data_IF_534251345143
#
_entry.id   IF_534251345143
#
_cell.length_a   1.000
_cell.length_b   1.000
_cell.length_c   1.000
_cell.angle_alpha   90.00
_cell.angle_beta   90.00
_cell.angle_gamma   90.00
#
_symmetry.space_group_name_H-M   'P 1'
#
loop_
_entity.id
_entity.type
_entity.pdbx_description
1 polymer ?
#
# COMPACT_ATOMS: atom_id res chain seq x y z
N UNK A 1 3.75 -8.83 -2.43
CA UNK A 1 3.70 -7.53 -3.42
C UNK A 1 4.99 -7.11 -3.67
N UNK A 2 4.92 -6.66 -5.32
CA UNK A 2 6.33 -5.80 -5.30
C UNK A 2 5.60 -4.21 -5.13
N UNK A 3 6.17 -3.73 -4.34
CA UNK A 3 5.63 -2.33 -4.16
C UNK A 3 7.08 -1.24 -3.89
N UNK A 4 6.64 -0.65 -4.80
CA UNK A 4 7.92 0.83 -4.63
C UNK A 4 7.93 1.68 -3.23
N UNK A 5 9.33 1.82 -2.67
CA UNK A 5 9.38 2.02 -1.42
C UNK A 5 9.49 1.24 0.00
N UNK A 6 8.70 0.16 -0.77
CA UNK A 6 8.79 -0.98 0.56
C UNK A 6 10.06 -0.71 1.60
N UNK A 7 9.64 -0.96 2.74
CA UNK A 7 10.55 -0.31 3.87
C UNK A 7 11.24 -1.88 4.51
N UNK A 8 10.82 -2.89 4.20
CA UNK A 8 11.22 -4.58 4.76
C UNK A 8 12.54 -4.68 4.57
N UNK A 9 13.60 -3.67 4.24
CA UNK A 9 15.47 -3.97 3.78
C UNK A 9 16.10 -2.89 5.02
N UNK A 10 14.64 -1.96 5.32
CA UNK A 10 14.89 -0.88 6.57
C UNK A 10 14.46 -0.75 7.80
N UNK A 11 13.91 -2.30 8.23
CA UNK A 11 12.98 -2.43 9.28
C UNK A 11 13.78 -2.26 10.25
N UNK A 12 15.10 -3.18 10.39
CA UNK A 12 16.36 -3.28 11.53
C UNK A 12 16.67 -1.46 11.99
N UNK A 13 16.74 -0.88 10.60
CA UNK A 13 17.34 0.31 10.70
C UNK A 13 16.58 1.50 11.14
N UNK A 14 15.41 1.23 10.93
CA UNK A 14 14.32 2.36 11.67
C UNK A 14 13.79 1.96 13.10
N UNK A 15 13.82 0.43 13.76
CA UNK A 15 14.22 0.38 14.94
C UNK A 15 15.21 0.44 15.68
N UNK A 16 16.33 0.58 15.21
CA UNK A 16 17.88 0.65 16.26
C UNK A 16 17.53 2.33 16.13
N UNK A 17 17.08 3.18 15.45
CA UNK A 17 17.07 4.49 15.79
C UNK A 17 15.51 5.21 16.45
N UNK A 18 14.93 4.19 16.94
CA UNK A 18 13.82 4.94 18.24
C UNK A 18 14.53 4.66 19.07
N UNK A 19 14.51 6.38 19.89
CA UNK A 19 15.13 6.51 20.92
C UNK A 19 14.16 6.58 22.10
N UNK A 20 14.88 5.83 22.95
CA UNK A 20 14.41 5.54 24.33
C UNK A 20 13.09 4.61 24.04
N UNK A 21 13.22 3.41 23.40
CA UNK A 21 12.22 2.78 22.97
C UNK A 21 10.83 2.20 23.69
N UNK A 22 11.07 2.36 25.37
CA UNK A 22 10.19 1.67 26.26
C UNK A 22 9.29 3.01 26.77
N UNK A 23 9.84 3.84 25.93
CA UNK A 23 9.00 4.83 26.75
C UNK A 23 7.64 5.17 25.82
N UNK A 24 7.49 4.87 24.56
CA UNK A 24 6.25 4.51 23.72
C UNK A 24 5.74 3.57 23.95
N UNK A 25 4.44 3.64 23.75
CA UNK A 25 3.20 3.13 23.95
C UNK A 25 2.30 2.56 22.19
N UNK A 26 2.44 3.83 21.13
CA UNK A 26 2.34 3.99 20.55
C UNK A 26 3.25 3.92 19.39
N UNK A 27 2.69 3.61 17.83
CA UNK A 27 3.35 4.08 16.92
C UNK A 27 2.38 4.07 15.70
N UNK A 28 2.31 5.27 15.19
CA UNK A 28 1.31 5.57 14.20
C UNK A 28 2.47 5.49 12.26
N UNK A 29 1.81 4.57 11.72
CA UNK A 29 2.15 4.31 10.34
C UNK A 29 1.83 4.93 9.55
N UNK A 30 2.40 6.18 9.20
CA UNK A 30 1.00 7.11 8.44
C UNK A 30 1.05 7.18 6.49
N UNK A 31 1.95 6.59 6.40
CA UNK A 31 1.91 5.92 5.20
C UNK A 31 2.42 4.29 4.75
N UNK A 32 1.18 3.62 5.37
CA UNK A 32 1.75 2.28 5.59
C UNK A 32 2.02 1.58 4.44
N UNK A 33 1.15 1.71 2.87
CA UNK A 33 1.54 0.96 1.67
C UNK A 33 0.89 -0.30 2.31
N UNK A 34 1.89 -1.16 1.94
CA UNK A 34 1.58 -2.70 2.15
C UNK A 34 1.89 -3.10 3.69
N UNK A 35 1.68 -2.21 5.00
CA UNK A 35 1.95 -2.64 6.32
C UNK A 35 2.87 -3.48 6.33
N UNK A 36 4.28 -3.19 5.87
CA UNK A 36 5.14 -3.58 6.26
C UNK A 36 5.87 -3.56 7.83
N UNK A 37 5.87 -1.79 8.18
CA UNK A 37 6.28 -1.73 9.02
C UNK A 37 5.71 -1.45 10.05
N UNK A 38 3.97 -1.34 10.46
CA UNK A 38 3.19 -1.70 11.39
C UNK A 38 2.90 -3.31 11.80
N UNK A 39 3.51 -3.97 10.73
CA UNK A 39 3.43 -5.47 11.00
C UNK A 39 4.92 -5.69 12.06
N UNK A 40 6.08 -5.18 11.37
CA UNK A 40 7.37 -5.34 12.24
C UNK A 40 7.28 -4.78 13.47
N UNK A 41 6.29 -3.63 13.75
CA UNK A 41 6.07 -2.99 15.47
C UNK A 41 5.01 -3.95 16.10
N UNK A 42 3.94 -4.75 15.67
CA UNK A 42 2.82 -4.98 16.02
C UNK A 42 2.76 -5.58 17.77
N UNK A 43 4.08 -6.20 18.28
CA UNK A 43 4.40 -6.67 19.25
C UNK A 43 4.75 -6.14 20.63
N UNK A 44 5.35 -4.89 19.93
CA UNK A 44 6.49 -3.75 20.75
C UNK A 44 5.07 -2.55 21.22
N UNK A 45 4.33 -2.31 20.02
CA UNK A 45 3.61 -0.77 20.23
C UNK A 45 2.26 -1.16 19.74
N UNK A 46 1.20 -0.38 20.59
CA UNK A 46 -0.32 -0.42 19.15
C UNK A 46 0.13 0.34 18.29
N UNK A 47 -0.50 0.11 17.17
CA UNK A 47 0.05 0.33 15.83
C UNK A 47 -1.02 1.29 15.56
N UNK A 48 -1.48 2.06 15.10
CA UNK A 48 -2.22 2.87 13.90
C UNK A 48 -1.46 2.97 12.48
N UNK A 49 -2.31 2.00 11.21
CA UNK A 49 -1.54 1.98 9.97
C UNK A 49 -2.63 3.20 9.66
N UNK A 50 -2.31 4.01 8.47
CA UNK A 50 -2.70 4.71 7.42
C UNK A 50 -2.74 4.94 5.99
N UNK A 51 -3.50 4.68 5.06
CA UNK A 51 -3.25 5.34 3.54
C UNK A 51 -4.46 5.43 2.89
N UNK A 52 -3.98 6.37 1.79
CA UNK A 52 -4.78 6.71 1.02
C UNK A 52 -5.65 5.84 -0.33
N UNK A 53 -4.90 4.79 -0.13
CA UNK A 53 -5.09 3.80 -1.27
C UNK A 53 -5.69 2.64 -0.71
N UNK A 54 -7.25 2.34 -1.10
CA UNK A 54 -7.70 1.02 -0.65
C UNK A 54 -7.13 -0.14 -1.12
N UNK A 55 -6.57 -0.82 -1.39
CA UNK A 55 -5.85 -1.64 -1.59
C UNK A 55 -4.65 -1.72 -0.76
N UNK A 56 -3.97 -0.71 -0.38
CA UNK A 56 -2.71 -0.04 0.76
C UNK A 56 -4.08 -0.82 2.04
N UNK A 57 -5.01 -0.36 2.42
CA UNK A 57 -5.93 -0.27 3.34
C UNK A 57 -6.00 -1.59 3.79
N UNK A 58 -6.70 -2.40 2.80
CA UNK A 58 -6.69 -4.20 2.90
C UNK A 58 -5.45 -4.84 3.02
N UNK A 59 -4.75 -4.55 2.71
CA UNK A 59 -2.55 -5.32 2.99
C UNK A 59 -2.73 -4.90 4.27
N UNK A 60 -2.48 -3.78 4.74
CA UNK A 60 -2.06 -3.39 6.15
C UNK A 60 -3.26 -3.80 7.09
N UNK A 61 -4.78 -3.50 6.71
CA UNK A 61 -5.45 -4.47 7.88
C UNK A 61 -5.07 -5.83 8.31
N UNK A 62 -4.82 -6.83 7.14
CA UNK A 62 -5.04 -8.19 7.57
C UNK A 62 -3.71 -8.33 7.91
N UNK A 63 -2.65 -7.45 7.60
CA UNK A 63 -1.16 -7.62 8.67
C UNK A 63 -1.25 -6.99 9.77
N UNK A 64 -1.62 -6.02 10.27
CA UNK A 64 -1.55 -5.24 11.52
C UNK A 64 -3.00 -5.78 12.66
N UNK A 65 -3.99 -5.10 11.68
CA UNK A 65 -5.37 -4.95 12.72
C UNK A 65 -5.99 -6.35 13.03
N UNK A 66 -5.82 -7.73 12.05
CA UNK A 66 -5.99 -9.08 11.81
C UNK A 66 -4.83 -9.33 12.79
N UNK A 67 -5.08 -10.64 13.81
CA UNK A 67 -4.58 -11.29 14.50
C UNK A 67 -4.60 -13.16 14.04
N UNK A 68 -5.41 -13.52 13.23
CA UNK A 68 -5.89 -14.90 13.07
C UNK A 68 -6.02 -14.67 11.83
N UNK A 69 -5.62 -15.59 10.71
CA UNK A 69 -6.72 -16.22 9.90
C UNK A 69 -8.30 -16.63 10.47
N UNK A 70 -8.73 -15.65 9.65
CA UNK A 70 -10.32 -15.42 9.65
C UNK A 70 -11.17 -16.89 9.58
N UNK A 71 -12.14 -17.45 10.39
CA UNK A 71 -12.42 -18.87 10.31
C UNK A 71 -13.71 -19.30 9.12
N UNK A 72 -14.31 -18.64 8.45
CA UNK A 72 -15.10 -18.62 7.38
C UNK A 72 -16.34 -19.67 7.97
N UNK A 73 -16.63 -19.73 8.88
CA UNK A 73 -17.45 -20.93 9.77
C UNK A 73 -18.95 -21.04 8.36
N UNK A 74 -19.20 -19.89 8.26
CA UNK A 74 -20.63 -20.18 7.04
C UNK A 74 -20.92 -20.62 6.18
N UNK A 75 -19.01 -20.97 5.29
CA UNK A 75 -18.97 -21.10 4.33
C UNK A 75 -18.27 -22.31 3.91
N UNK A 76 -18.26 -22.72 5.62
CA UNK A 76 -17.39 -24.11 6.09
C UNK A 76 -15.68 -24.29 5.88
N UNK A 77 -15.26 -22.96 6.32
CA UNK A 77 -13.69 -23.07 6.41
C UNK A 77 -13.08 -22.70 5.37
N UNK A 78 -11.91 -21.61 5.83
CA UNK A 78 -11.12 -21.11 4.44
C UNK A 78 -10.60 -22.14 3.87
N UNK A 79 -10.27 -23.29 3.84
CA UNK A 79 -9.74 -24.20 2.87
C UNK A 79 -10.68 -24.21 1.53
N UNK A 80 -12.42 -24.68 2.31
CA UNK A 80 -13.12 -24.97 1.20
C UNK A 80 -13.62 -22.97 0.17
N UNK A 81 -13.57 -22.29 0.92
CA UNK A 81 -13.24 -21.20 0.34
C UNK A 81 -12.29 -20.98 -0.64
N UNK A 82 -11.35 -21.34 -0.21
CA UNK A 82 -10.16 -21.26 -1.42
C UNK A 82 -10.22 -21.91 -2.48
N UNK A 83 -10.60 -23.63 -2.02
CA UNK A 83 -10.74 -24.34 -3.69
C UNK A 83 -11.97 -23.80 -4.17
N UNK A 84 -13.19 -22.95 -3.55
CA UNK A 84 -14.43 -22.41 -4.15
C UNK A 84 -13.71 -21.28 -5.09
N UNK A 85 -12.72 -20.25 -5.12
CA UNK A 85 -12.62 -19.26 -5.56
C UNK A 85 -11.21 -20.81 -6.94
N UNK A 86 -10.89 -21.38 -6.66
CA UNK A 86 -9.54 -21.58 -7.45
C UNK A 86 -10.63 -22.13 -8.61
N UNK A 87 -11.73 -22.79 -8.00
CA UNK A 87 -12.80 -23.47 -9.44
C UNK A 87 -13.59 -22.67 -9.64
N UNK A 88 -13.93 -21.21 -9.50
CA UNK A 88 -14.89 -20.71 -10.37
C UNK A 88 -14.08 -20.54 -12.00
N UNK A 89 -15.36 -20.25 -12.47
CA UNK A 89 -15.57 -20.08 -13.79
C UNK A 89 -14.91 -18.76 -14.49
N UNK A 90 -14.37 -18.31 -15.28
CA UNK A 90 -14.26 -16.91 -16.00
C UNK A 90 -15.43 -16.73 -16.07
N UNK A 91 -15.52 -15.23 -16.22
CA UNK A 91 -17.02 -14.31 -16.64
C UNK A 91 -16.06 -13.02 -17.31
N UNK A 92 -16.57 -12.56 -18.67
CA UNK A 92 -16.28 -11.25 -19.26
C UNK A 92 -17.00 -10.23 -18.67
N UNK A 93 -16.59 -9.61 -17.40
CA UNK A 93 -16.45 -8.20 -16.91
C UNK A 93 -15.49 -6.96 -16.83
N UNK A 94 -15.80 -6.42 -15.35
CA UNK A 94 -14.89 -5.36 -15.90
C UNK A 94 -13.46 -5.01 -16.35
N UNK A 95 -12.87 -6.33 -15.54
CA UNK A 95 -11.18 -6.66 -15.48
C UNK A 95 -10.58 -6.95 -16.84
N UNK A 96 -11.55 -8.22 -17.35
CA UNK A 96 -11.56 -8.59 -18.43
C UNK A 96 -11.59 -7.57 -19.75
N UNK A 97 -12.25 -6.93 -20.08
CA UNK A 97 -12.74 -5.70 -20.54
C UNK A 97 -12.14 -4.38 -20.72
N UNK A 98 -11.66 -4.26 -19.53
CA UNK A 98 -10.93 -2.96 -19.51
C UNK A 98 -9.35 -2.99 -19.19
N UNK A 99 -8.71 -4.57 -18.72
CA UNK A 99 -7.62 -4.52 -18.53
C UNK A 99 -6.89 -6.40 -18.76
N UNK A 100 -7.68 -6.93 -19.39
CA UNK A 100 -7.70 -8.12 -19.98
C UNK A 100 -6.99 -8.38 -21.22
N UNK A 101 -6.10 -9.52 -21.93
CA UNK A 101 -5.94 -9.40 -23.46
C UNK A 101 -7.10 -10.22 -23.68
N UNK A 102 -7.47 -9.65 -24.98
CA UNK A 102 -8.79 -9.63 -25.67
C UNK A 102 -9.82 -9.16 -24.91
N UNK A 103 -10.16 -8.37 -24.43
CA UNK A 103 -10.88 -7.44 -23.63
C UNK A 103 -11.08 -6.30 -24.79
N UNK A 104 -12.36 -5.70 -24.43
CA UNK A 104 -12.79 -4.63 -25.14
C UNK A 104 -11.60 -3.13 -25.61
N UNK A 105 -10.95 -3.00 -24.41
CA UNK A 105 -9.69 -1.54 -24.55
C UNK A 105 -8.59 -2.89 -24.45
N UNK A 106 -8.26 -4.05 -24.79
CA UNK A 106 -6.97 -4.77 -25.36
C UNK A 106 -5.93 -4.51 -24.43
N UNK A 107 -5.78 -4.06 -22.87
CA UNK A 107 -5.05 -3.46 -22.09
C UNK A 107 -4.06 -4.61 -21.71
N UNK A 108 -3.07 -5.27 -21.75
CA UNK A 108 -2.60 -6.47 -21.54
C UNK A 108 -1.71 -6.44 -20.01
N UNK A 109 -2.43 -6.11 -19.19
CA UNK A 109 -2.24 -6.35 -17.77
C UNK A 109 -2.50 -7.81 -17.27
N UNK A 110 -3.59 -8.06 -17.38
CA UNK A 110 -3.48 -9.44 -17.17
C UNK A 110 -3.94 -10.36 -18.57
N UNK A 111 -3.30 -11.72 -19.03
CA UNK A 111 -4.28 -12.81 -20.02
C UNK A 111 -5.92 -12.34 -19.83
N UNK A 112 -5.94 -13.27 -20.58
CA UNK A 112 -7.86 -13.33 -20.82
C UNK A 112 -8.38 -13.84 -19.91
N UNK A 113 -7.73 -15.42 -19.87
CA UNK A 113 -8.07 -16.70 -19.02
C UNK A 113 -7.89 -15.89 -17.16
N UNK A 114 -6.91 -15.26 -16.99
CA UNK A 114 -6.58 -14.49 -15.69
C UNK A 114 -7.71 -13.11 -15.41
N UNK A 115 -8.19 -12.82 -15.99
CA UNK A 115 -8.85 -11.10 -16.22
C UNK A 115 -9.93 -11.99 -16.01
N UNK A 116 -10.51 -12.49 -16.84
CA UNK A 116 -12.25 -13.19 -16.18
C UNK A 116 -12.03 -14.01 -15.20
N UNK A 117 -11.26 -14.95 -14.90
CA UNK A 117 -11.02 -15.54 -13.34
C UNK A 117 -11.03 -14.41 -12.18
N UNK A 118 -10.64 -13.15 -12.03
CA UNK A 118 -10.21 -12.11 -11.42
C UNK A 118 -11.93 -11.37 -11.59
N UNK A 119 -12.24 -11.58 -12.45
CA UNK A 119 -13.79 -10.97 -12.65
C UNK A 119 -14.51 -11.73 -11.60
N UNK A 120 -14.30 -13.01 -12.11
CA UNK A 120 -15.93 -13.97 -11.18
C UNK A 120 -15.13 -13.84 -9.57
N UNK A 121 -13.96 -13.62 -9.10
CA UNK A 121 -13.56 -13.68 -7.71
C UNK A 121 -14.23 -12.67 -7.52
N UNK A 122 -14.12 -11.25 -8.30
CA UNK A 122 -14.48 -10.20 -7.35
C UNK A 122 -15.60 -10.25 -7.22
N UNK A 123 -16.78 -10.73 -8.07
CA UNK A 123 -18.22 -11.01 -7.95
C UNK A 123 -18.52 -11.60 -6.85
N UNK A 124 -18.35 -13.07 -6.34
CA UNK A 124 -18.22 -13.94 -5.30
C UNK A 124 -18.14 -13.40 -4.54
N UNK A 125 -16.33 -12.57 -4.34
CA UNK A 125 -16.56 -11.91 -2.55
C UNK A 125 -17.76 -10.89 -2.80
N UNK A 126 -17.93 -10.01 -3.44
CA UNK A 126 -19.01 -9.20 -3.19
C UNK A 126 -20.28 -9.64 -3.06
N UNK A 127 -20.52 -10.51 -3.67
CA UNK A 127 -22.04 -11.48 -3.48
C UNK A 127 -22.33 -11.86 -1.75
N UNK A 128 -21.08 -12.82 -1.99
CA UNK A 128 -20.94 -13.55 -0.25
C UNK A 128 -21.21 -12.48 1.04
N UNK A 129 -20.25 -11.30 1.01
CA UNK A 129 -20.35 -9.97 1.70
C UNK A 129 -21.76 -9.38 1.78
N UNK A 130 -22.40 -9.17 0.52
CA UNK A 130 -23.56 -8.52 1.12
C UNK A 130 -24.79 -9.22 0.95
N UNK A 131 -24.80 -11.07 0.61
CA UNK A 131 -25.71 -11.63 1.28
C UNK A 131 -25.63 -11.90 3.16
N UNK A 132 -24.54 -11.39 3.80
CA UNK A 132 -24.01 -11.26 4.94
C UNK A 132 -23.80 -13.03 5.10
N UNK A 133 -23.34 -13.56 4.27
CA UNK A 133 -22.32 -14.80 4.47
C UNK A 133 -20.72 -14.82 5.15
N UNK A 134 -20.36 -13.55 4.74
CA UNK A 134 -18.93 -13.60 5.40
C UNK A 134 -19.06 -12.30 6.18
N UNK A 135 -18.70 -11.87 6.95
CA UNK A 135 -18.19 -11.01 7.95
C UNK A 135 -16.93 -9.55 7.06
N UNK A 136 -16.78 -8.72 8.37
CA UNK A 136 -16.15 -7.79 7.46
C UNK A 136 -14.64 -7.98 7.50
N UNK A 137 -14.15 -8.92 8.31
CA UNK A 137 -12.70 -9.41 8.14
C UNK A 137 -12.39 -10.45 7.48
N UNK A 138 -13.32 -11.20 7.16
CA UNK A 138 -13.35 -12.53 6.36
C UNK A 138 -13.40 -11.97 4.79
N UNK A 139 -14.21 -11.08 4.63
CA UNK A 139 -14.12 -10.29 3.43
C UNK A 139 -13.24 -9.35 3.18
N UNK A 140 -12.95 -8.45 3.67
CA UNK A 140 -11.29 -8.09 3.65
C UNK A 140 -10.01 -8.88 3.65
N UNK A 141 -10.12 -10.06 3.93
CA UNK A 141 -8.69 -11.44 4.44
C UNK A 141 -9.34 -11.67 2.55
N UNK A 142 -9.92 -11.97 2.11
CA UNK A 142 -10.23 -12.57 0.64
C UNK A 142 -10.12 -11.40 -0.24
N UNK A 143 -10.12 -10.18 -0.48
CA UNK A 143 -9.26 -9.12 -0.70
C UNK A 143 -8.23 -9.34 -1.05
N UNK A 144 -7.75 -9.46 0.19
CA UNK A 144 -6.26 -9.34 0.35
C UNK A 144 -6.01 -10.31 -0.51
N UNK A 145 -5.90 -11.49 -0.19
CA UNK A 145 -5.68 -12.84 -1.07
C UNK A 145 -6.02 -12.25 -2.75
N UNK A 146 -6.61 -11.96 -2.96
CA UNK A 146 -6.91 -11.45 -4.65
C UNK A 146 -6.08 -10.46 -4.90
N UNK A 147 -6.08 -9.42 -4.21
CA UNK A 147 -4.75 -8.97 -4.38
C UNK A 147 -3.49 -9.41 -4.38
N UNK A 148 -2.94 -10.26 -3.91
CA UNK A 148 -1.61 -10.73 -3.67
C UNK A 148 -1.18 -11.81 -4.87
N UNK A 149 -2.53 -12.61 -5.09
CA UNK A 149 -2.63 -13.48 -6.65
C UNK A 149 -2.66 -12.59 -7.81
N UNK A 150 -3.45 -11.49 -7.44
CA UNK A 150 -2.90 -10.42 -9.09
C UNK A 150 -1.79 -9.73 -8.99
N UNK A 151 -1.36 -9.74 -8.66
CA UNK A 151 0.58 -8.96 -7.98
C UNK A 151 1.19 -9.99 -8.79
N UNK A 152 1.07 -11.48 -8.07
CA UNK A 152 2.13 -12.58 -8.90
C UNK A 152 1.53 -13.00 -10.61
N UNK A 153 0.50 -12.48 -11.16
CA UNK A 153 0.26 -13.05 -12.43
C UNK A 153 -0.15 -11.24 -13.68
N UNK A 154 0.53 -10.35 -13.09
CA UNK A 154 0.21 -8.89 -13.03
C UNK A 154 1.26 -8.74 -14.41
N UNK A 155 1.19 -9.07 -15.66
CA UNK A 155 1.79 -8.31 -16.91
C UNK A 155 2.97 -7.09 -16.97
N UNK A 156 3.21 -6.25 -15.70
CA UNK A 156 4.18 -4.86 -15.42
C UNK A 156 5.34 -5.50 -15.33
N UNK A 157 6.49 -4.49 -14.84
CA UNK A 157 7.41 -4.27 -15.20
C UNK A 157 7.96 -3.92 -13.17
N UNK A 158 7.01 -3.77 -12.67
CA UNK A 158 7.11 -2.70 -11.20
C UNK A 158 5.93 -2.65 -10.55
N UNK A 159 5.51 -1.79 -11.50
CA UNK A 159 4.09 -0.78 -11.14
C UNK A 159 2.99 -1.12 -12.51
N UNK A 160 1.93 -0.75 -12.14
CA UNK A 160 1.15 -0.45 -13.21
C UNK A 160 0.71 0.88 -13.79
N UNK A 161 1.89 2.12 -13.66
CA UNK A 161 1.10 2.87 -14.58
C UNK A 161 1.65 2.81 -15.83
N UNK A 162 1.73 1.43 -16.36
CA UNK A 162 2.13 1.33 -17.80
C UNK A 162 2.30 -0.87 -17.80
N UNK A 163 1.51 -1.20 -18.92
CA UNK A 163 1.67 -2.60 -19.13
C UNK A 163 2.82 -3.13 -20.22
N UNK A 164 3.13 -4.59 -20.02
CA UNK A 164 4.15 -4.70 -21.33
C UNK A 164 3.36 -5.05 -22.40
N UNK A 165 3.88 -5.01 -23.77
CA UNK A 165 2.96 -4.92 -24.82
C UNK A 165 3.01 -6.27 -25.13
N UNK A 166 3.73 -7.69 -24.53
CA UNK A 166 3.63 -9.10 -24.87
C UNK A 166 3.23 -10.03 -23.52
N UNK A 167 2.82 -10.74 -23.37
CA UNK A 167 2.31 -11.34 -22.27
C UNK A 167 3.99 -12.33 -21.17
N UNK A 168 4.18 -12.18 -20.48
CA UNK A 168 5.24 -12.67 -20.05
C UNK A 168 5.23 -13.84 -19.43
N UNK A 169 5.87 -14.56 -19.15
CA UNK A 169 6.30 -16.28 -18.44
C UNK A 169 5.39 -16.24 -16.90
N UNK A 170 5.39 -14.98 -16.45
CA UNK A 170 4.46 -15.00 -15.07
C UNK A 170 2.92 -14.65 -14.99
N UNK A 171 2.64 -14.00 -16.35
CA UNK A 171 1.45 -13.78 -16.29
C UNK A 171 0.46 -14.26 -17.08
N UNK A 172 1.18 -15.67 -18.10
CA UNK A 172 0.49 -16.64 -18.37
C UNK A 172 0.15 -17.49 -17.66
N UNK A 173 0.94 -18.07 -16.52
CA UNK A 173 0.52 -18.56 -15.14
C UNK A 173 -0.97 -18.54 -15.07
N UNK A 174 -1.31 -19.70 -14.81
CA UNK A 174 -3.24 -19.22 -13.79
C UNK A 174 -2.81 -18.53 -12.70
N UNK A 175 -3.63 -17.50 -12.35
CA UNK A 175 -4.10 -17.04 -11.37
C UNK A 175 -4.78 -18.17 -10.16
N UNK A 176 -3.93 -18.00 -8.99
CA UNK A 176 -4.29 -19.34 -7.71
C UNK A 176 -4.41 -18.29 -6.38
N UNK A 177 -5.22 -18.60 -6.24
CA UNK A 177 -5.71 -18.21 -4.44
C UNK A 177 -4.86 -18.68 -3.52
N UNK A 178 -4.39 -18.49 -2.96
CA UNK A 178 -3.56 -19.55 -1.61
C UNK A 178 -3.59 -18.64 -0.22
N UNK A 179 -4.13 -19.53 0.92
CA UNK A 179 -3.91 -18.64 2.09
C UNK A 179 -2.36 -18.23 2.76
N UNK A 180 -2.72 -16.86 3.44
CA UNK A 180 -0.84 -15.92 4.04
C UNK A 180 -1.45 -16.20 5.35
N UNK A 181 -0.25 -16.53 5.75
CA UNK A 181 -0.61 -16.62 7.29
C UNK A 181 -0.21 -15.14 7.50
N UNK A 182 -1.01 -14.84 9.15
CA UNK A 182 -1.32 -13.89 9.73
C UNK A 182 -0.57 -13.80 11.29
N UNK A 183 0.08 -12.89 11.44
CA UNK A 183 1.21 -12.73 12.64
C UNK A 183 0.23 -12.27 13.61
N UNK A 184 0.26 -13.38 14.68
CA UNK A 184 -0.11 -12.63 16.20
C UNK A 184 0.20 -11.75 16.56
N UNK A 185 -0.42 -10.93 17.51
CA UNK A 185 -0.24 -9.59 18.48
C UNK A 185 -1.42 -10.18 19.94
N UNK A 186 -0.90 -9.42 21.00
CA UNK A 186 -1.97 -9.36 22.45
C UNK A 186 -2.34 -7.92 22.06
N UNK A 187 -1.73 -6.87 21.11
CA UNK A 187 -2.29 -6.15 21.43
C UNK A 187 -3.19 -5.75 20.69
N UNK A 188 -4.39 -4.80 20.61
CA UNK A 188 -5.26 -4.30 19.72
C UNK A 188 -4.55 -2.99 18.46
N UNK A 189 -4.91 -2.79 17.33
CA UNK A 189 -4.01 -2.64 16.06
C UNK A 189 -5.47 -1.47 15.59
N UNK A 190 -5.15 -0.47 14.78
CA UNK A 190 -6.09 0.20 13.82
C UNK A 190 -5.78 0.93 12.63
N UNK A 191 -6.45 0.04 11.58
CA UNK A 191 -6.07 1.06 10.53
C UNK A 191 -7.48 1.36 9.78
N UNK A 192 -6.78 2.51 9.14
CA UNK A 192 -7.54 3.57 8.42
C UNK A 192 -6.91 3.91 7.37
N UNK A 193 -8.57 4.53 6.76
CA UNK A 193 -8.43 5.02 5.04
C UNK A 193 -8.36 6.04 4.86
N UNK A 194 -7.60 7.10 4.49
CA UNK A 194 -7.71 8.37 4.28
C UNK A 194 -6.41 9.50 4.24
N UNK A 195 -6.66 10.62 4.71
CA UNK A 195 -5.49 11.33 4.90
C UNK A 195 -4.86 11.27 6.12
N UNK A 196 -3.98 11.01 6.69
CA UNK A 196 -3.31 10.23 7.99
C UNK A 196 -3.85 11.57 8.87
N UNK A 197 -3.12 12.77 8.08
CA UNK A 197 -3.49 13.45 9.74
C UNK A 197 -4.77 14.16 10.19
N UNK A 198 -5.98 14.00 9.30
CA UNK A 198 -7.44 14.59 9.53
C UNK A 198 -7.62 13.25 10.57
N UNK A 199 -7.37 12.33 10.75
CA UNK A 199 -7.49 11.19 11.72
C UNK A 199 -6.51 10.75 12.86
N UNK A 200 -5.43 11.37 13.30
CA UNK A 200 -4.65 11.64 14.06
C UNK A 200 -4.25 13.06 14.88
N UNK A 201 -4.93 13.75 14.12
CA UNK A 201 -4.65 15.09 15.19
C UNK A 201 -4.38 15.42 16.37
N UNK A 202 -6.13 14.15 16.72
CA UNK A 202 -5.88 14.81 18.40
C UNK A 202 -6.02 13.02 19.23
N UNK A 203 -4.98 12.16 18.54
CA UNK A 203 -4.56 10.77 18.92
C UNK A 203 -3.14 11.15 19.39
N UNK A 204 -2.25 11.85 19.21
CA UNK A 204 -1.00 11.98 19.22
C UNK A 204 -0.82 12.35 20.76
N UNK A 205 -0.05 12.12 21.53
CA UNK A 205 0.81 12.60 22.58
C UNK A 205 2.31 11.85 22.76
N UNK A 206 2.82 12.33 23.96
CA UNK A 206 4.15 12.21 24.38
C UNK A 206 4.78 10.75 24.38
N UNK A 207 3.51 9.58 24.11
CA UNK A 207 4.25 8.34 24.49
C UNK A 207 4.07 7.43 22.68
N UNK A 208 3.63 8.83 22.04
CA UNK A 208 3.45 8.44 20.43
C UNK A 208 4.48 8.23 19.30
N UNK A 209 5.03 7.76 18.71
CA UNK A 209 5.83 7.54 17.84
C UNK A 209 5.10 7.70 16.45
N UNK A 210 5.36 9.03 15.82
CA UNK A 210 4.78 8.83 14.52
C UNK A 210 5.68 8.68 13.48
N UNK A 211 5.79 7.57 12.58
CA UNK A 211 6.66 6.98 11.65
C UNK A 211 5.95 7.96 10.36
N UNK A 212 6.77 9.00 9.14
CA UNK A 212 6.72 9.20 7.83
C UNK A 212 7.60 8.61 6.94
N UNK A 213 6.88 8.05 6.31
CA UNK A 213 7.40 7.60 4.68
C UNK A 213 6.64 7.90 3.46
N UNK A 214 6.07 9.16 3.42
CA UNK A 214 6.04 9.95 2.45
C UNK A 214 6.26 9.68 0.90
N UNK A 215 4.94 10.13 -0.57
CA UNK A 215 5.71 10.10 -1.87
C UNK A 215 7.15 11.04 -2.08
N UNK A 216 8.01 10.45 -2.27
CA UNK A 216 9.66 11.44 -2.56
C UNK A 216 9.57 11.94 -2.99
N UNK A 217 9.01 12.02 -4.48
CA UNK A 217 8.83 12.73 -5.67
C UNK A 217 7.08 12.99 -6.24
N UNK A 218 6.98 13.41 -7.54
CA UNK A 218 6.09 13.87 -8.45
C UNK A 218 4.85 12.72 -8.70
N UNK A 219 5.36 11.59 -8.34
CA UNK A 219 4.30 10.77 -9.03
C UNK A 219 3.50 10.26 -7.98
N UNK A 220 2.32 10.00 -8.21
CA UNK A 220 1.03 9.73 -7.17
C UNK A 220 0.85 8.17 -7.53
N UNK A 221 0.93 7.55 -5.92
CA UNK A 221 1.04 6.44 -6.25
C UNK A 221 -0.18 6.21 -6.45
N UNK A 222 -1.45 6.63 -6.48
CA UNK A 222 -3.02 5.94 -6.92
C UNK A 222 -2.65 5.58 -8.37
N UNK A 223 -2.04 6.79 -9.05
CA UNK A 223 -1.62 6.08 -10.62
C UNK A 223 -0.54 4.82 -10.76
N UNK A 224 0.18 4.75 -10.41
CA UNK A 224 1.35 4.34 -10.23
C UNK A 224 0.32 2.62 -9.68
N UNK A 225 -0.59 2.42 -8.69
CA UNK A 225 -1.44 1.27 -8.35
C UNK A 225 -2.46 1.23 -8.48
N UNK A 226 -3.24 2.35 -9.26
CA UNK A 226 -4.58 2.33 -10.11
C UNK A 226 -5.52 0.59 -9.94
N UNK A 227 -4.79 -0.34 -10.74
CA UNK A 227 -5.65 -1.64 -11.14
C UNK A 227 -5.54 -2.60 -9.52
N UNK A 228 -5.04 -1.85 -9.06
CA UNK A 228 -4.89 -3.00 -7.47
C UNK A 228 -5.76 -2.12 -6.81
N UNK A 229 -6.29 -0.92 -6.53
CA UNK A 229 -6.86 -0.10 -5.81
C UNK A 229 -8.66 -0.43 -6.75
N UNK A 230 -8.18 -0.74 -7.97
CA UNK A 230 -9.89 -0.74 -8.92
C UNK A 230 -10.63 -2.40 -8.37
N UNK A 231 -9.59 -3.32 -8.11
CA UNK A 231 -9.80 -4.93 -7.57
C UNK A 231 -10.36 -4.50 -6.63
N UNK A 232 -9.69 -4.09 -5.18
CA UNK A 232 -9.43 -3.97 -3.68
C UNK A 232 -11.11 -3.26 -3.96
N UNK A 233 -11.97 -1.94 -4.59
CA UNK A 233 -12.94 -1.67 -4.43
C UNK A 233 -13.78 -2.73 -4.77
N UNK A 234 -13.63 -3.50 -5.68
CA UNK A 234 -14.73 -4.51 -6.28
C UNK A 234 -15.96 -3.81 -7.11
N UNK A 235 -15.55 -2.17 -7.47
CA UNK A 235 -16.62 -1.83 -7.95
C UNK A 235 -16.19 -0.91 -9.29
N UNK A 236 -16.45 -0.72 -10.29
CA UNK A 236 -16.28 -0.07 -12.16
C UNK A 236 -16.16 1.12 -11.82
N UNK A 237 -15.41 1.38 -12.07
CA UNK A 237 -14.70 2.97 -12.12
C UNK A 237 -14.89 3.45 -13.22
N UNK A 238 -14.82 4.91 -13.61
CA UNK A 238 -14.78 5.37 -14.87
C UNK A 238 -13.83 5.73 -15.36
N UNK A 239 -13.52 5.88 -16.67
CA UNK A 239 -12.25 5.89 -16.92
C UNK A 239 -11.51 7.53 -17.16
N UNK A 240 -10.90 7.54 -17.02
CA UNK A 240 -10.37 8.97 -17.24
C UNK A 240 -9.89 9.21 -18.67
N UNK A 241 -10.47 10.46 -19.27
CA UNK A 241 -10.48 10.90 -20.89
C UNK A 241 -9.01 11.63 -20.63
N UNK A 242 -8.17 11.43 -21.85
CA UNK A 242 -7.52 12.35 -21.93
C UNK A 242 -7.51 12.81 -23.48
N UNK A 243 -7.64 13.86 -23.56
CA UNK A 243 -7.89 14.35 -25.16
C UNK A 243 -8.71 13.72 -26.00
N UNK A 244 -10.18 13.41 -25.07
CA UNK A 244 -11.21 12.81 -25.58
C UNK A 244 -11.64 11.49 -25.81
N UNK A 245 -10.27 10.67 -25.65
CA UNK A 245 -10.33 9.32 -25.60
C UNK A 245 -9.94 8.66 -23.97
N UNK A 246 -10.15 7.66 -23.82
CA UNK A 246 -10.07 6.69 -22.45
C UNK A 246 -8.36 6.75 -22.43
N UNK A 247 -7.74 6.60 -21.24
CA UNK A 247 -6.26 6.93 -20.73
C UNK A 247 -6.13 5.71 -21.75
N UNK A 248 -4.52 5.82 -21.75
CA UNK A 248 -3.89 4.38 -22.91
C UNK A 248 -4.11 3.33 -21.48
N UNK A 249 -3.71 3.72 -20.28
CA UNK A 249 -3.65 2.72 -19.16
C UNK A 249 -4.71 2.14 -18.13
N UNK A 250 -5.61 2.81 -19.08
CA UNK A 250 -7.34 2.23 -18.00
C UNK A 250 -7.23 2.82 -16.54
N UNK A 251 -6.47 4.09 -16.46
CA UNK A 251 -6.61 5.32 -15.45
C UNK A 251 -7.90 5.50 -14.94
N UNK A 252 -8.31 5.11 -13.70
CA UNK A 252 -9.92 6.01 -13.33
C UNK A 252 -9.72 7.44 -13.25
N UNK A 253 -11.02 7.92 -13.01
CA UNK A 253 -11.09 9.72 -13.18
C UNK A 253 -10.69 9.61 -11.79
N UNK A 254 -11.44 9.23 -10.64
CA UNK A 254 -11.29 9.13 -9.16
C UNK A 254 -9.78 8.66 -8.41
N UNK A 255 -8.89 9.07 -8.88
CA UNK A 255 -7.40 8.53 -8.04
C UNK A 255 -7.56 9.49 -6.84
N UNK A 256 -7.15 8.78 -5.64
CA UNK A 256 -6.47 9.69 -4.64
C UNK A 256 -5.15 10.02 -4.95
N UNK A 257 -5.52 11.46 -4.43
CA UNK A 257 -3.99 12.44 -4.48
C UNK A 257 -3.38 12.85 -3.31
N UNK A 258 -2.20 12.52 -3.01
CA UNK A 258 -1.10 13.17 -2.61
C UNK A 258 -0.53 14.14 -2.34
N UNK A 259 -0.57 15.22 -1.65
CA UNK A 259 -0.31 16.82 -1.25
C UNK A 259 1.23 16.45 -1.33
N UNK A 260 1.97 15.57 -0.55
CA UNK A 260 3.39 15.58 -0.85
C UNK A 260 3.81 15.34 -1.98
N UNK A 261 3.53 15.18 -3.19
CA UNK A 261 4.01 14.53 -4.38
C UNK A 261 4.01 16.17 -5.13
N UNK A 262 3.35 17.39 -4.25
CA UNK A 262 3.53 18.57 -4.90
C UNK A 262 4.70 18.81 -4.29
N UNK A 263 5.53 19.65 -5.21
CA UNK A 263 5.99 21.01 -4.60
C UNK A 263 6.17 21.92 -3.78
N UNK A 264 4.94 22.77 -3.87
CA UNK A 264 4.09 23.51 -2.92
C UNK A 264 3.53 23.04 -1.67
N UNK A 265 2.93 22.34 -2.00
CA UNK A 265 2.54 21.66 -0.79
C UNK A 265 3.19 20.67 0.24
N UNK A 266 4.35 20.24 0.08
CA UNK A 266 5.20 18.74 0.34
C UNK A 266 5.90 19.83 1.78
N UNK A 267 6.45 20.90 1.97
CA UNK A 267 6.35 21.77 2.77
C UNK A 267 5.79 21.99 4.16
N UNK A 268 4.24 21.92 3.42
CA UNK A 268 3.31 22.54 4.57
C UNK A 268 2.91 21.38 5.21
N UNK A 269 2.89 20.27 4.35
CA UNK A 269 2.43 18.53 4.38
C UNK A 269 3.32 17.99 5.79
N UNK A 270 4.56 18.77 5.24
CA UNK A 270 5.47 17.87 6.65
C UNK A 270 5.38 18.81 8.16
N UNK A 271 5.23 19.75 7.83
CA UNK A 271 4.76 21.10 9.12
C UNK A 271 3.88 20.86 9.97
N UNK A 272 2.69 20.56 8.96
CA UNK A 272 1.71 19.88 9.80
C UNK A 272 1.97 18.92 11.25
N UNK A 273 2.62 17.74 10.36
CA UNK A 273 2.92 16.42 11.75
C UNK A 273 3.71 16.96 12.44
N UNK A 274 5.10 18.30 12.42
CA UNK A 274 5.48 18.35 13.32
C UNK A 274 5.20 19.58 14.21
N UNK A 275 4.43 20.00 13.84
CA UNK A 275 3.20 20.67 15.27
C UNK A 275 2.26 19.58 16.00
N UNK A 276 2.16 18.81 15.59
CA UNK A 276 1.45 17.78 16.65
C UNK A 276 2.35 17.45 18.11
N UNK A 277 1.32 17.19 19.00
CA UNK A 277 2.16 16.37 20.39
C UNK A 277 3.01 15.56 19.96
N UNK A 278 3.88 14.87 20.57
CA UNK A 278 4.48 13.61 20.28
C UNK A 278 5.95 13.47 20.76
N UNK A 279 6.13 12.15 21.40
CA UNK A 279 7.39 11.47 21.99
C UNK A 279 8.59 12.01 20.74
N UNK A 280 8.32 11.27 20.12
CA UNK A 280 9.47 10.94 18.11
C UNK A 280 8.60 11.13 17.42
N UNK A 281 8.95 11.80 16.55
CA UNK A 281 8.49 12.06 15.06
C UNK A 281 10.19 11.23 14.21
N UNK A 282 9.69 10.59 13.27
CA UNK A 282 10.65 9.70 12.26
C UNK A 282 9.79 10.10 10.82
N UNK A 283 10.41 10.82 10.08
CA UNK A 283 10.79 11.17 8.48
C UNK A 283 11.72 10.38 7.79
N UNK A 284 11.39 8.55 7.30
CA UNK A 284 12.02 8.13 5.70
C UNK A 284 12.04 9.05 4.84
N UNK A 285 13.13 9.36 3.97
CA UNK A 285 12.65 10.42 2.63
C UNK A 285 15.00 9.89 2.04
N UNK A 286 14.78 10.36 1.33
CA UNK A 286 15.73 10.20 -0.01
C UNK A 286 16.74 11.62 -0.09
N UNK A 287 17.81 11.43 -0.92
CA UNK A 287 18.06 11.97 -1.88
C UNK A 287 17.94 12.73 -3.16
N UNK A 288 16.84 11.96 -3.30
CA UNK A 288 16.04 12.23 -4.93
C UNK A 288 14.84 12.64 -4.91
N UNK A 289 14.45 13.22 -3.46
CA UNK A 289 13.10 13.44 -2.75
C UNK A 289 13.04 15.12 -3.45
N UNK A 290 11.41 15.73 -3.25
CA UNK A 290 11.23 16.92 -3.75
C UNK A 290 11.93 18.22 -2.86
N UNK A 291 11.89 17.59 -1.58
CA UNK A 291 12.80 18.51 -0.52
C UNK A 291 14.26 18.04 -0.28
N UNK A 292 14.73 18.93 -0.04
CA UNK A 292 16.42 18.82 -0.09
C UNK A 292 16.14 18.34 1.60
N UNK A 293 17.74 17.85 2.00
CA UNK A 293 18.25 17.75 3.06
C UNK A 293 18.16 18.70 3.85
N UNK A 294 18.89 19.98 3.77
CA UNK A 294 18.66 21.00 4.08
C UNK A 294 17.48 21.85 4.55
N UNK A 295 16.51 21.96 3.59
CA UNK A 295 14.82 22.21 4.17
C UNK A 295 14.42 21.26 4.98
N UNK A 296 14.62 20.04 4.83
CA UNK A 296 14.12 19.17 6.01
C UNK A 296 15.01 19.24 7.28
N UNK A 297 16.32 19.46 7.52
CA UNK A 297 16.79 20.03 8.91
C UNK A 297 16.39 21.53 9.36
N UNK A 298 16.17 22.35 8.40
CA UNK A 298 15.91 23.86 9.05
C UNK A 298 14.25 23.49 9.68
N UNK A 299 13.61 22.96 8.92
CA UNK A 299 12.47 22.55 9.50
C UNK A 299 11.88 21.77 10.52
N UNK A 300 12.81 20.82 10.50
CA UNK A 300 12.55 20.10 11.45
C UNK A 300 13.42 20.83 13.23
N UNK A 301 14.27 21.65 13.07
CA UNK A 301 15.14 22.55 14.05
C UNK A 301 13.84 23.47 14.40
N UNK A 302 12.71 23.56 13.84
CA UNK A 302 12.03 24.99 14.39
C UNK A 302 11.23 23.88 15.68
N UNK A 303 10.88 23.04 15.29
CA UNK A 303 9.83 22.37 15.99
C UNK A 303 10.27 21.23 17.00
N UNK A 304 11.47 20.90 17.26
CA UNK A 304 12.55 20.32 18.07
C UNK A 304 13.98 19.66 17.95
N UNK A 305 14.03 19.30 18.76
CA UNK A 305 15.43 18.51 18.71
C UNK A 305 16.05 17.53 17.69
N UNK A 306 16.96 17.65 16.57
CA UNK A 306 16.54 17.14 14.90
C UNK A 306 17.88 16.28 15.29
N UNK A 307 17.99 14.95 15.13
CA UNK A 307 18.86 13.82 14.39
C UNK A 307 18.57 13.44 13.78
N UNK A 308 19.89 13.24 12.35
CA UNK A 308 19.96 12.64 10.98
C UNK A 308 20.82 11.36 11.07
N UNK A 309 19.94 10.38 10.54
CA UNK A 309 20.71 9.39 10.42
C UNK A 309 20.42 8.80 8.80
N UNK A 310 21.78 8.88 8.30
CA UNK A 310 22.15 8.21 7.03
C UNK A 310 22.14 6.52 6.62
N UNK A 311 21.25 5.46 5.63
CA UNK A 311 21.99 4.44 4.90
C UNK A 311 21.69 4.27 3.47
N UNK A 312 23.15 3.85 3.17
CA UNK A 312 23.12 4.09 1.64
C UNK A 312 22.98 2.27 1.59
N UNK A 313 21.91 2.25 0.43
CA UNK A 313 21.56 1.45 -0.07
C UNK A 313 21.40 0.82 -1.56
N UNK A 314 21.68 -0.12 -2.16
CA UNK A 314 21.53 -0.36 -3.76
C UNK A 314 20.27 0.08 -4.21
N UNK A 315 20.00 0.97 -5.39
CA UNK A 315 18.97 1.47 -6.07
C UNK A 315 18.25 -0.08 -6.96
N UNK A 316 16.97 0.04 -6.89
CA UNK A 316 15.97 -0.57 -7.68
C UNK A 316 16.51 -0.76 -9.09
N UNK A 317 16.78 -0.98 -9.82
CA UNK A 317 16.69 -0.97 -10.92
C UNK A 317 15.61 -0.76 -12.25
N UNK A 318 15.08 0.02 -12.19
CA UNK A 318 14.03 0.22 -13.31
C UNK A 318 14.67 0.36 -14.86
N UNK A 319 16.00 1.09 -15.16
CA UNK A 319 16.50 1.06 -16.67
C UNK A 319 18.57 0.84 -16.16
N UNK A 320 19.23 0.19 -17.44
CA UNK A 320 20.24 -0.44 -17.48
C UNK A 320 21.07 0.67 -17.43
N UNK A 321 20.92 1.97 -17.65
CA UNK A 321 21.69 3.28 -18.66
C UNK A 321 21.96 4.62 -17.13
N UNK A 322 21.99 4.10 -16.18
CA UNK A 322 22.13 4.74 -14.72
C UNK A 322 23.38 4.51 -14.28
N UNK A 323 24.53 5.10 -14.24
CA UNK A 323 26.10 4.57 -13.51
C UNK A 323 25.82 4.51 -12.17
N UNK A 324 24.87 5.23 -11.07
CA UNK A 324 24.94 5.72 -9.91
C UNK A 324 23.84 4.75 -9.19
N UNK A 325 24.83 3.26 -8.69
CA UNK A 325 23.86 2.08 -8.39
C UNK A 325 23.30 2.39 -7.01
N UNK A 326 23.62 4.04 -6.01
CA UNK A 326 22.88 3.70 -4.52
C UNK A 326 22.36 5.03 -4.90
N UNK A 327 21.26 4.79 -3.68
CA UNK A 327 20.49 5.70 -3.02
C UNK A 327 21.14 5.89 -1.50
N UNK A 328 21.12 7.24 -0.89
CA UNK A 328 21.13 7.70 0.54
C UNK A 328 19.42 7.91 1.02
N UNK A 329 19.43 6.91 1.88
CA UNK A 329 18.12 6.82 2.74
C UNK A 329 18.36 7.42 4.04
N UNK A 330 17.58 9.03 4.06
CA UNK A 330 17.50 9.72 5.59
C UNK A 330 16.42 9.19 6.41
N UNK A 331 16.73 9.20 7.68
CA UNK A 331 16.23 8.87 8.56
C UNK A 331 16.40 10.22 9.39
N UNK A 332 15.12 10.88 9.24
CA UNK A 332 14.71 12.35 10.16
C UNK A 332 14.06 11.90 11.47
N UNK A 333 14.76 12.42 12.46
CA UNK A 333 13.98 12.39 13.82
C UNK A 333 14.07 13.29 14.31
N UNK A 334 12.98 13.59 15.27
CA UNK A 334 12.72 14.52 16.08
C UNK A 334 12.44 14.22 17.51
N UNK A 335 12.45 14.88 18.96
CA UNK A 335 11.86 14.58 19.59
C UNK A 335 11.37 15.63 20.43
N UNK A 336 10.66 16.01 21.20
CA UNK A 336 9.96 17.15 22.21
C UNK A 336 10.13 16.75 23.50
#
# INVERSE_FOLDING_TARGET
MRYIGNKVTLLDFIGLNILEPDKYDNFIDCFAGTGCVGEHFKNKYTIISCDLLNSSYIQFYCKVSLNKIPTFDNLGGIEKVIDTLNRLNGIESFIFNEYGENGKSNRLYFSEKNSKKIDSIIVYIEDTYNSKEINYDEYIYLKYLLIEACSKVSNITGVYGSYLKKLYSNSINPICIKPIDINHSDKEHSSLLGDTYDHIQEKTDKKTIIYLDPPYNSRQYGSNYHLLNTISLGKIPIIKKVKGADSVTGLPENLPLSNWCSKIKVYNELEKYLKLDYGQLMLSYNNEGIMTKTEIIELFNTYGTTKVVEKQYKKFKSNKNNNDNYVIEYLFISTK
#
